data_IF_292227140898
#
_entry.id   IF_292227140898
#
_cell.length_a   1.000
_cell.length_b   1.000
_cell.length_c   1.000
_cell.angle_alpha   90.00
_cell.angle_beta   90.00
_cell.angle_gamma   90.00
#
_symmetry.space_group_name_H-M   'P 1'
#
loop_
_entity.id
_entity.type
_entity.pdbx_description
1 polymer ?
#
# COMPACT_ATOMS: atom_id res chain seq x y z
N UNK A 1 -12.66 24.85 30.95
CA UNK A 1 -12.27 23.90 29.66
C UNK A 1 -12.26 23.99 28.22
N UNK A 2 -11.46 24.13 27.87
CA UNK A 2 -11.22 24.21 26.52
C UNK A 2 -11.17 22.92 25.64
N UNK A 3 -11.38 22.39 24.73
CA UNK A 3 -10.96 21.30 24.17
C UNK A 3 -11.39 21.70 22.58
N UNK A 4 -9.81 20.95 22.16
CA UNK A 4 -9.84 20.77 20.33
C UNK A 4 -10.80 19.94 19.95
N UNK A 5 -11.73 20.13 19.06
CA UNK A 5 -12.76 18.71 18.52
C UNK A 5 -11.94 18.22 17.78
N UNK A 6 -12.10 16.57 17.13
CA UNK A 6 -11.30 15.77 16.17
C UNK A 6 -11.72 16.38 14.95
N UNK A 7 -13.07 16.92 14.67
CA UNK A 7 -13.30 17.58 13.30
C UNK A 7 -13.71 16.68 12.25
N UNK A 8 -13.69 15.58 12.51
CA UNK A 8 -13.78 13.97 11.49
C UNK A 8 -14.47 14.06 10.20
N UNK A 9 -16.02 14.46 10.57
CA UNK A 9 -17.23 14.46 9.37
C UNK A 9 -16.64 15.86 8.70
N UNK A 10 -16.10 17.49 9.62
CA UNK A 10 -15.96 18.48 8.48
C UNK A 10 -14.55 18.07 7.62
N UNK A 11 -13.70 17.26 8.50
CA UNK A 11 -12.18 17.23 8.00
C UNK A 11 -12.64 16.63 6.21
N UNK A 12 -13.34 15.29 6.71
CA UNK A 12 -13.80 14.61 5.26
C UNK A 12 -14.48 15.44 4.27
N UNK A 13 -15.55 16.11 4.71
CA UNK A 13 -16.61 16.83 3.53
C UNK A 13 -14.90 17.87 2.89
N UNK A 14 -14.39 18.50 3.69
CA UNK A 14 -13.26 19.38 3.33
C UNK A 14 -11.99 19.22 2.52
N UNK A 15 -12.16 17.56 2.52
CA UNK A 15 -10.82 17.03 1.78
C UNK A 15 -9.72 17.05 2.17
N UNK A 16 -9.40 17.04 4.02
CA UNK A 16 -8.85 17.35 4.71
C UNK A 16 -8.08 16.08 5.27
N UNK A 17 -6.79 15.91 4.53
CA UNK A 17 -5.71 14.65 4.77
C UNK A 17 -5.97 14.66 6.35
N UNK A 18 -5.73 15.38 7.09
CA UNK A 18 -6.08 14.88 8.54
C UNK A 18 -7.12 15.65 9.33
N UNK A 19 -7.42 15.13 10.33
CA UNK A 19 -8.84 15.65 11.20
C UNK A 19 -7.93 16.34 12.36
N UNK A 20 -8.62 17.61 12.72
CA UNK A 20 -8.04 18.60 14.27
C UNK A 20 -6.59 18.78 14.20
N UNK A 21 -6.07 18.48 15.18
CA UNK A 21 -4.46 18.83 15.03
C UNK A 21 -3.57 17.22 15.38
N UNK A 22 -4.30 16.07 15.23
CA UNK A 22 -4.12 14.82 15.24
C UNK A 22 -3.26 14.79 13.77
N UNK A 23 -1.98 13.76 14.26
CA UNK A 23 -1.13 13.77 12.76
C UNK A 23 -1.90 12.56 12.27
N UNK A 24 -1.20 11.83 11.01
CA UNK A 24 -2.09 10.99 9.87
C UNK A 24 -2.52 10.04 10.14
N UNK A 25 -3.37 8.73 10.47
CA UNK A 25 -3.35 7.48 11.01
C UNK A 25 -2.48 6.40 10.01
N UNK A 26 -2.45 6.74 8.67
CA UNK A 26 -1.99 6.20 7.75
C UNK A 26 -1.79 6.76 6.44
N UNK A 27 -0.35 6.41 6.05
CA UNK A 27 0.25 6.88 4.60
C UNK A 27 -0.71 6.66 3.60
N UNK A 28 -1.67 5.59 4.12
CA UNK A 28 -2.45 4.85 2.42
C UNK A 28 -3.82 4.25 3.51
N UNK A 29 -4.86 4.41 2.65
CA UNK A 29 -6.22 5.02 3.43
C UNK A 29 -7.06 3.93 2.28
N UNK A 30 -7.64 2.61 2.71
CA UNK A 30 -8.90 1.50 2.11
C UNK A 30 -10.13 2.81 1.71
N UNK A 31 -10.49 3.12 0.37
CA UNK A 31 -12.25 3.36 0.63
C UNK A 31 -13.07 2.44 -0.46
N UNK A 32 -14.04 1.92 0.30
CA UNK A 32 -15.26 1.28 -0.28
C UNK A 32 -16.14 1.60 -1.24
N UNK A 33 -16.07 1.24 -2.39
CA UNK A 33 -16.82 1.88 -3.39
C UNK A 33 -18.26 1.46 -3.55
N UNK A 34 -19.08 2.27 -3.89
CA UNK A 34 -20.56 1.86 -3.69
C UNK A 34 -21.08 0.65 -4.47
N UNK A 35 -20.47 0.58 -6.13
CA UNK A 35 -20.46 -0.58 -6.80
C UNK A 35 -19.57 -2.27 -6.40
N UNK A 36 -19.08 -2.28 -4.94
CA UNK A 36 -18.15 -3.27 -4.41
C UNK A 36 -16.62 -3.26 -4.98
N UNK A 37 -15.98 -3.74 -4.27
CA UNK A 37 -14.29 -3.53 -4.62
C UNK A 37 -14.17 -2.41 -3.54
N UNK A 38 -12.40 -2.13 -3.28
CA UNK A 38 -12.01 -1.25 -2.50
C UNK A 38 -11.05 -0.52 -3.79
N UNK A 39 -10.81 0.84 -3.22
CA UNK A 39 -9.94 1.86 -3.85
C UNK A 39 -8.90 1.91 -2.36
N UNK A 40 -7.32 1.95 -3.27
CA UNK A 40 -6.09 2.20 -2.41
C UNK A 40 -6.74 4.31 -2.64
N UNK A 41 -6.33 4.72 -1.41
CA UNK A 41 -5.66 6.28 -1.22
C UNK A 41 -4.51 6.43 -0.63
N UNK A 42 -3.35 7.21 -1.42
CA UNK A 42 -2.16 7.57 -0.70
C UNK A 42 -2.40 8.83 -0.01
N UNK A 43 -2.30 9.18 0.73
CA UNK A 43 -2.29 10.47 1.54
C UNK A 43 -1.55 11.77 0.46
N UNK A 44 -2.34 13.05 0.14
CA UNK A 44 -2.12 13.55 -1.06
C UNK A 44 -0.80 14.61 -0.93
N UNK A 45 -0.76 14.57 0.19
CA UNK A 45 0.56 15.39 0.86
C UNK A 45 1.81 14.46 0.61
N UNK A 46 2.12 13.44 0.97
CA UNK A 46 3.32 12.63 0.39
C UNK A 46 3.93 13.18 -0.95
N UNK A 47 3.09 13.27 -2.32
CA UNK A 47 3.76 13.39 -3.46
C UNK A 47 4.41 14.30 -3.73
N UNK A 48 3.62 15.99 -2.68
CA UNK A 48 3.93 17.14 -2.40
C UNK A 48 5.66 17.60 -1.68
N UNK A 49 5.25 16.24 -0.41
CA UNK A 49 6.24 16.24 0.22
C UNK A 49 7.71 16.01 -0.17
N UNK A 50 8.09 14.81 -1.06
CA UNK A 50 8.48 14.03 -1.26
C UNK A 50 9.27 15.34 -2.50
N UNK A 51 8.56 15.71 -3.12
CA UNK A 51 8.89 16.71 -4.74
C UNK A 51 9.80 17.91 -4.07
N UNK A 52 9.19 18.44 -2.99
CA UNK A 52 10.14 19.55 -1.99
C UNK A 52 11.23 19.35 -1.58
N UNK A 53 10.99 17.76 -0.97
CA UNK A 53 12.57 16.99 -0.85
C UNK A 53 13.70 17.00 -2.12
N UNK A 54 13.35 17.27 -3.38
CA UNK A 54 14.25 16.81 -4.43
C UNK A 54 13.87 15.69 -4.83
N UNK A 55 13.11 14.91 -4.80
CA UNK A 55 12.59 13.35 -5.54
C UNK A 55 12.08 14.05 -6.86
N UNK A 56 12.95 12.89 -7.95
CA UNK A 56 12.57 12.88 -9.24
C UNK A 56 10.57 12.65 -9.23
N UNK A 57 9.99 12.86 -10.29
CA UNK A 57 8.72 12.63 -10.42
C UNK A 57 8.66 10.87 -10.73
N UNK A 58 9.84 10.60 -11.27
CA UNK A 58 9.41 8.91 -11.46
C UNK A 58 9.93 8.02 -10.14
N UNK A 59 10.98 8.54 -9.26
CA UNK A 59 11.26 8.21 -8.09
C UNK A 59 10.14 8.22 -7.09
N UNK A 60 9.48 9.76 -7.13
CA UNK A 60 8.07 9.33 -6.05
C UNK A 60 6.81 8.47 -6.90
N UNK A 61 6.95 8.47 -8.51
CA UNK A 61 5.65 7.27 -8.79
C UNK A 61 6.64 5.70 -8.51
N UNK A 62 7.50 5.39 -8.26
CA UNK A 62 7.93 4.20 -7.39
C UNK A 62 7.74 4.06 -6.08
N UNK A 63 8.08 5.36 -5.46
CA UNK A 63 7.48 5.03 -3.87
C UNK A 63 5.90 5.23 -3.72
N UNK A 64 5.43 5.91 -4.79
CA UNK A 64 3.62 5.60 -4.52
C UNK A 64 3.60 4.01 -4.84
N UNK A 65 4.02 3.51 -6.06
CA UNK A 65 3.89 2.00 -6.05
C UNK A 65 4.10 1.47 -5.29
N UNK A 66 4.98 1.19 -4.68
CA UNK A 66 5.58 0.67 -3.56
C UNK A 66 4.67 0.67 -2.27
N UNK A 67 4.25 1.62 -1.55
CA UNK A 67 2.88 2.02 -0.57
C UNK A 67 1.86 1.46 -1.25
N UNK A 68 1.08 1.45 -2.22
CA UNK A 68 -0.01 1.18 -2.67
C UNK A 68 -0.12 -0.14 -3.42
N UNK A 69 0.96 -0.77 -4.10
CA UNK A 69 0.81 -1.98 -4.71
C UNK A 69 0.39 -1.34 -6.33
N UNK A 70 0.60 -2.33 -6.93
CA UNK A 70 0.30 -1.97 -8.08
C UNK A 70 -0.71 -3.08 -8.58
N UNK A 71 -1.47 -3.67 -7.54
CA UNK A 71 -2.68 -4.49 -7.77
C UNK A 71 -3.32 -5.22 -9.24
N UNK A 72 -1.91 -5.99 -9.58
CA UNK A 72 -2.16 -6.75 -10.87
C UNK A 72 -1.00 -7.78 -10.94
N UNK A 73 -0.70 -8.44 -12.00
CA UNK A 73 -0.01 -10.00 -11.92
C UNK A 73 1.27 -9.38 -13.30
N UNK A 74 0.68 -8.54 -13.83
CA UNK A 74 1.26 -7.72 -14.75
C UNK A 74 2.84 -6.97 -14.24
N UNK A 75 4.09 -8.18 -15.03
CA UNK A 75 5.27 -7.54 -14.47
C UNK A 75 5.33 -7.53 -13.04
N UNK A 76 4.56 -8.82 -12.64
CA UNK A 76 5.31 -9.06 -11.21
C UNK A 76 6.31 -9.64 -11.28
N UNK A 77 7.15 -9.52 -10.19
CA UNK A 77 8.28 -10.58 -10.27
C UNK A 77 8.15 -12.12 -10.32
N UNK A 78 8.59 -13.05 -10.30
CA UNK A 78 8.35 -14.53 -10.50
C UNK A 78 7.30 -14.96 -11.45
N UNK A 79 6.07 -14.47 -11.06
CA UNK A 79 4.81 -14.70 -11.67
C UNK A 79 3.99 -13.80 -12.42
N UNK A 80 4.92 -13.39 -13.30
CA UNK A 80 4.04 -12.52 -14.72
C UNK A 80 3.79 -13.93 -15.32
N UNK A 81 2.81 -13.24 -16.61
CA UNK A 81 1.89 -14.35 -17.39
C UNK A 81 2.71 -15.43 -17.94
N UNK A 82 4.22 -14.84 -18.28
CA UNK A 82 4.80 -16.18 -18.95
C UNK A 82 5.07 -17.14 -18.04
N UNK A 83 5.54 -16.63 -16.69
CA UNK A 83 6.61 -17.49 -15.56
C UNK A 83 4.68 -18.18 -15.35
N UNK A 84 3.87 -17.91 -15.14
CA UNK A 84 2.99 -18.68 -14.85
C UNK A 84 2.39 -19.79 -16.21
N UNK A 85 2.36 -19.29 -17.24
CA UNK A 85 2.48 -20.10 -17.70
C UNK A 85 3.50 -22.03 -17.88
N UNK A 86 4.54 -21.27 -17.39
CA UNK A 86 5.44 -22.44 -17.10
C UNK A 86 4.87 -23.38 -16.05
N UNK A 87 4.63 -22.68 -15.26
CA UNK A 87 4.22 -23.34 -13.87
C UNK A 87 3.04 -24.19 -13.59
N UNK A 88 2.05 -24.09 -15.17
CA UNK A 88 0.98 -24.55 -15.27
C UNK A 88 -0.61 -24.19 -15.23
N UNK A 89 -0.65 -23.05 -14.91
CA UNK A 89 -1.55 -21.62 -14.81
C UNK A 89 -2.27 -22.02 -16.33
N UNK A 90 -3.40 -21.96 -16.34
CA UNK A 90 -4.02 -21.60 -18.18
C UNK A 90 -4.37 -20.04 -17.57
N UNK A 91 -4.36 -19.35 -19.11
CA UNK A 91 -4.79 -18.15 -19.25
C UNK A 91 -6.43 -17.48 -18.66
N UNK A 92 -7.14 -18.51 -18.62
CA UNK A 92 -8.25 -18.29 -18.08
C UNK A 92 -8.64 -18.37 -16.40
N UNK A 93 -7.18 -19.20 -16.13
CA UNK A 93 -7.01 -19.14 -14.23
C UNK A 93 -6.21 -17.74 -14.00
N UNK A 94 -6.06 -17.59 -15.06
CA UNK A 94 -4.72 -16.17 -14.59
C UNK A 94 -5.66 -14.99 -14.89
N UNK A 95 -6.39 -15.12 -15.78
CA UNK A 95 -7.46 -13.97 -15.77
C UNK A 95 -9.00 -13.66 -15.13
N UNK A 96 -9.15 -15.18 -14.22
CA UNK A 96 -9.78 -15.00 -13.17
C UNK A 96 -9.37 -14.68 -11.61
N UNK A 97 -7.82 -14.80 -11.32
CA UNK A 97 -7.19 -14.29 -10.21
C UNK A 97 -6.52 -12.65 -10.67
N UNK A 98 -6.62 -12.44 -11.90
CA UNK A 98 -6.36 -10.85 -12.19
C UNK A 98 -7.85 -10.30 -11.65
N UNK A 99 -9.08 -10.52 -12.37
CA UNK A 99 -10.57 -9.72 -11.78
C UNK A 99 -10.52 -9.57 -10.37
N UNK A 100 -10.46 -11.32 -9.81
CA UNK A 100 -10.12 -10.91 -8.24
C UNK A 100 -9.13 -9.52 -7.49
N UNK A 101 -7.49 -9.93 -8.05
CA UNK A 101 -6.74 -9.05 -7.79
C UNK A 101 -7.40 -7.45 -8.26
N UNK A 102 -7.77 -6.82 -8.99
CA UNK A 102 -8.41 -5.88 -9.51
C UNK A 102 -9.53 -5.39 -8.40
N UNK A 103 -10.32 -6.14 -8.00
CA UNK A 103 -11.13 -5.69 -7.16
C UNK A 103 -10.97 -5.50 -6.04
N UNK A 104 -10.04 -6.83 -5.42
CA UNK A 104 -9.66 -6.52 -3.98
C UNK A 104 -8.44 -5.84 -3.45
N UNK A 105 -8.09 -5.34 -4.01
CA UNK A 105 -6.79 -5.35 -4.64
C UNK A 105 -5.15 -5.73 -3.76
N UNK A 106 -5.54 -7.18 -3.10
CA UNK A 106 -4.78 -8.21 -2.63
C UNK A 106 -4.47 -9.43 -3.48
N UNK A 107 -3.63 -10.16 -2.78
CA UNK A 107 -3.47 -11.51 -3.44
C UNK A 107 -3.44 -12.18 -1.91
N UNK A 108 -4.65 -13.20 -1.35
CA UNK A 108 -4.38 -13.71 -0.71
C UNK A 108 -4.82 -14.94 -1.07
N UNK A 109 -5.34 -15.69 0.61
CA UNK A 109 -5.91 -16.83 0.18
C UNK A 109 -7.38 -17.36 -0.71
N UNK A 110 -8.01 -16.67 -0.68
CA UNK A 110 -9.19 -16.35 -1.35
C UNK A 110 -8.98 -15.75 -2.89
N UNK A 111 -7.35 -15.57 -3.41
CA UNK A 111 -7.43 -15.22 -4.95
C UNK A 111 -7.68 -17.01 -5.36
N UNK A 112 -8.75 -16.64 -6.55
CA UNK A 112 -8.61 -18.09 -7.05
C UNK A 112 -7.36 -18.84 -7.99
N UNK A 113 -7.12 -19.81 -8.25
CA UNK A 113 -5.84 -20.54 -8.71
C UNK A 113 -4.73 -19.88 -8.08
N UNK A 114 -4.50 -18.78 -8.22
CA UNK A 114 -2.89 -18.26 -8.42
C UNK A 114 -2.79 -17.20 -6.78
N UNK A 115 -3.14 -18.12 -5.50
CA UNK A 115 -2.19 -17.90 -4.51
C UNK A 115 -1.40 -18.31 -3.95
N UNK A 116 -0.91 -17.41 -2.20
CA UNK A 116 -0.08 -17.98 -2.05
C UNK A 116 0.49 -19.51 -2.35
N UNK A 117 -0.12 -19.95 -1.54
CA UNK A 117 -0.32 -21.54 -1.02
C UNK A 117 0.02 -22.77 -2.30
N UNK A 118 -0.84 -22.15 -3.56
CA UNK A 118 -0.82 -22.29 -5.27
C UNK A 118 0.43 -22.38 -5.41
N UNK A 119 0.73 -20.89 -5.60
CA UNK A 119 2.35 -20.31 -5.78
C UNK A 119 3.55 -21.17 -5.49
N UNK A 120 3.49 -21.52 -3.63
CA UNK A 120 4.18 -22.12 -2.83
C UNK A 120 4.63 -23.93 -3.31
N UNK A 121 3.08 -24.28 -3.31
CA UNK A 121 3.19 -25.72 -4.25
C UNK A 121 3.51 -26.08 -5.59
N UNK A 122 3.68 -24.91 -6.55
CA UNK A 122 4.07 -24.79 -7.98
C UNK A 122 5.66 -25.04 -7.67
N UNK A 123 6.61 -24.04 -6.36
CA UNK A 123 8.04 -24.69 -5.95
C UNK A 123 8.55 -22.88 -5.76
N UNK A 124 7.37 -21.67 -5.62
CA UNK A 124 8.09 -20.87 -5.10
C UNK A 124 8.36 -20.72 -4.06
N UNK A 125 9.50 -19.99 -3.64
CA UNK A 125 9.25 -20.04 -2.30
C UNK A 125 8.74 -18.89 -0.85
N UNK A 126 8.73 -18.69 -0.05
CA UNK A 126 8.01 -17.95 0.69
C UNK A 126 8.20 -16.76 0.42
N UNK A 127 9.58 -16.44 0.45
CA UNK A 127 10.50 -15.01 -0.25
C UNK A 127 9.82 -14.44 -1.55
N UNK A 128 9.93 -15.14 -2.42
CA UNK A 128 9.15 -14.83 -3.73
C UNK A 128 7.90 -14.71 -3.83
N UNK A 129 7.27 -15.92 -2.98
CA UNK A 129 5.57 -15.08 -2.51
C UNK A 129 5.53 -14.16 -2.22
N UNK A 130 6.09 -13.60 -0.97
CA UNK A 130 6.29 -12.33 -0.11
C UNK A 130 6.49 -11.22 -1.42
N UNK A 131 7.50 -11.50 -2.62
CA UNK A 131 7.75 -10.25 -2.86
C UNK A 131 6.59 -9.90 -3.33
N UNK A 132 6.11 -10.88 -4.57
CA UNK A 132 4.79 -11.27 -5.32
C UNK A 132 3.62 -10.30 -4.38
N UNK A 133 3.48 -10.78 -3.13
CA UNK A 133 2.67 -9.82 -2.91
C UNK A 133 2.68 -8.75 -2.46
N UNK A 134 3.67 -8.01 -2.23
CA UNK A 134 4.77 -6.76 -2.03
C UNK A 134 4.26 -6.00 -2.55
N UNK A 135 4.62 -6.86 -4.31
CA UNK A 135 3.94 -5.98 -5.50
C UNK A 135 2.96 -5.46 -5.84
N UNK A 136 2.02 -6.75 -5.79
CA UNK A 136 0.27 -6.77 -5.85
C UNK A 136 -0.34 -5.40 -5.05
N UNK A 137 -0.03 -5.88 -3.67
CA UNK A 137 -0.39 -5.42 -2.62
C UNK A 137 -0.01 -3.91 -1.90
N UNK A 138 1.27 -3.94 -2.11
CA UNK A 138 1.89 -2.44 -1.59
C UNK A 138 2.15 -2.84 0.32
N UNK A 139 3.60 -1.94 0.47
CA UNK A 139 4.12 -2.05 1.81
C UNK A 139 2.45 -1.76 2.78
N UNK A 140 1.97 -0.42 2.39
CA UNK A 140 1.24 0.30 2.93
C UNK A 140 2.11 1.17 3.99
N UNK A 141 3.26 1.44 3.64
CA UNK A 141 4.20 2.50 4.78
C UNK A 141 5.02 2.72 3.38
N UNK A 142 5.92 4.05 3.81
CA UNK A 142 6.98 4.73 3.36
C UNK A 142 8.29 3.88 3.37
N UNK A 143 7.96 3.36 4.89
CA UNK A 143 9.48 2.83 5.68
C UNK A 143 9.73 1.62 4.39
N UNK A 144 11.22 1.45 4.03
CA UNK A 144 11.87 0.70 3.24
C UNK A 144 11.30 1.26 1.65
N UNK A 145 10.25 2.39 1.44
CA UNK A 145 10.65 2.57 -0.11
C UNK A 145 11.81 2.75 -1.29
N UNK A 146 11.73 2.52 -1.99
CA UNK A 146 13.25 2.84 -2.72
C UNK A 146 13.18 4.03 -2.90
N UNK A 147 14.71 4.80 -3.21
CA UNK A 147 14.86 5.92 -2.84
C UNK A 147 14.88 6.72 -2.07
N UNK A 148 13.71 6.40 -1.12
CA UNK A 148 13.87 7.11 -0.29
C UNK A 148 15.07 7.29 1.21
N UNK A 149 15.88 8.59 0.97
CA UNK A 149 16.84 8.86 2.17
C UNK A 149 15.78 8.43 3.66
N UNK A 150 17.06 7.82 4.51
CA UNK A 150 16.72 7.49 6.36
C UNK A 150 16.58 8.39 6.68
N UNK A 151 16.88 9.76 6.26
CA UNK A 151 16.90 11.27 7.09
C UNK A 151 15.57 11.45 6.12
N UNK A 152 14.86 10.93 5.94
CA UNK A 152 13.17 11.78 5.12
C UNK A 152 11.93 10.59 5.85
N UNK A 153 12.65 9.93 6.89
CA UNK A 153 11.57 8.75 6.81
C UNK A 153 10.73 9.37 7.87
N UNK A 154 11.27 10.03 9.37
CA UNK A 154 10.21 10.72 10.44
C UNK A 154 9.35 11.46 9.52
N UNK A 155 9.45 12.11 8.27
CA UNK A 155 8.25 12.93 7.98
C UNK A 155 6.71 12.32 8.01
N UNK A 156 7.60 10.53 7.57
CA UNK A 156 6.23 9.80 6.97
C UNK A 156 5.53 9.23 7.94
N UNK A 157 5.72 9.38 9.55
CA UNK A 157 5.33 8.95 10.58
C UNK A 157 4.27 8.77 10.63
N UNK A 158 3.61 7.85 11.29
CA UNK A 158 1.67 7.85 11.43
C UNK A 158 1.91 7.85 12.86
N UNK A 159 0.36 8.03 13.36
CA UNK A 159 0.04 8.22 14.64
C UNK A 159 -0.03 6.58 15.41
N UNK A 160 -0.39 5.70 13.87
CA UNK A 160 -0.17 4.32 14.34
C UNK A 160 1.17 3.55 13.16
N UNK A 161 1.60 2.88 13.61
CA UNK A 161 2.19 1.35 12.47
C UNK A 161 1.34 1.42 11.58
N UNK A 162 1.98 1.55 10.21
CA UNK A 162 1.13 1.55 8.68
C UNK A 162 2.09 0.09 8.12
N UNK A 163 0.60 -0.73 7.31
CA UNK A 163 1.04 -1.63 6.98
C UNK A 163 1.99 -3.02 7.24
N UNK A 164 3.31 -2.59 6.44
CA UNK A 164 4.43 -3.79 6.89
C UNK A 164 5.28 -2.84 7.51
N UNK A 165 5.25 -1.57 8.12
CA UNK A 165 6.12 -0.87 8.79
C UNK A 165 5.80 -1.42 10.33
N UNK A 166 6.87 -0.91 10.89
CA UNK A 166 7.35 -0.48 12.66
C UNK A 166 6.94 0.42 12.97
N UNK A 167 7.26 1.48 12.34
CA UNK A 167 7.42 3.49 12.46
C UNK A 167 6.30 3.61 13.03
N UNK A 168 6.09 4.73 14.01
CA UNK A 168 5.15 5.43 13.90
C UNK A 168 5.30 6.45 15.28
N UNK A 169 4.82 7.78 15.18
CA UNK A 169 4.93 8.62 16.05
C UNK A 169 4.65 7.84 17.90
N UNK A 170 5.09 8.39 18.99
CA UNK A 170 5.41 7.51 19.65
C UNK A 170 4.26 8.26 20.67
N UNK A 171 3.76 7.53 21.85
CA UNK A 171 2.41 8.29 22.62
C UNK A 171 3.37 9.85 22.99
N UNK A 172 4.36 9.71 23.80
CA UNK A 172 4.50 10.84 24.51
C UNK A 172 5.30 11.53 23.40
N UNK A 173 5.11 11.31 22.08
CA UNK A 173 5.03 12.74 21.00
C UNK A 173 3.90 13.23 20.91
N UNK A 174 2.98 12.73 21.13
CA UNK A 174 1.64 13.21 21.51
C UNK A 174 1.37 13.72 22.38
N UNK A 175 1.44 13.65 23.07
CA UNK A 175 1.47 14.54 24.65
C UNK A 175 1.91 15.99 25.07
N UNK A 176 3.51 15.54 24.04
CA UNK A 176 4.56 16.92 23.54
C UNK A 176 4.10 18.09 22.84
N UNK A 177 2.92 17.17 21.64
CA UNK A 177 2.37 18.37 20.50
C UNK A 177 1.44 19.38 21.06
#
# INVERSE_FOLDING_TARGET
ATVLAPTGTIGLLMDCDTTGIEPEFANMKWKKLAGGGYFKIINKSIPKALNKMGYSDSQIQEMVDYVLGRGTLENAPHVNPAALAKLGFTEEQVKEAEAHINKAKTLDEWTPHVNPKALEAKGLTRTQTDEVRLYVEGSQTMEGAPHLKTEHLDVFDCANKCGKGERYIAPMGHVKM
#
